data_IF_651252780530
#
_entry.id   IF_651252780530
#
_cell.length_a   1.000
_cell.length_b   1.000
_cell.length_c   1.000
_cell.angle_alpha   90.00
_cell.angle_beta   90.00
_cell.angle_gamma   90.00
#
_symmetry.space_group_name_H-M   'P 1'
#
loop_
_entity.id
_entity.type
_entity.pdbx_description
1 polymer ?
#
# COMPACT_ATOMS: atom_id res chain seq x y z
N UNK A 1 10.55 26.12 -1.48
CA UNK A 1 9.89 26.82 -2.40
C UNK A 1 9.20 25.86 -3.48
N UNK A 2 8.31 26.23 -4.23
CA UNK A 2 8.09 25.63 -4.94
C UNK A 2 8.83 26.23 -6.27
N UNK A 3 9.07 25.01 -7.50
CA UNK A 3 9.38 25.40 -8.67
C UNK A 3 8.27 25.91 -9.71
N UNK A 4 8.97 26.42 -10.55
CA UNK A 4 7.87 26.89 -11.63
C UNK A 4 6.71 25.59 -12.34
N UNK A 5 6.78 24.45 -11.86
CA UNK A 5 5.63 23.73 -11.94
C UNK A 5 4.77 23.74 -11.30
N UNK A 6 5.08 24.58 -10.00
CA UNK A 6 4.58 24.04 -8.52
C UNK A 6 5.08 22.57 -7.78
N UNK A 7 6.05 23.05 -8.10
CA UNK A 7 6.74 21.22 -7.57
C UNK A 7 7.55 22.01 -6.53
N UNK A 8 7.53 20.93 -5.64
CA UNK A 8 8.43 21.54 -4.41
C UNK A 8 9.03 19.96 -3.48
N UNK A 9 9.96 20.18 -3.27
CA UNK A 9 10.89 18.93 -2.79
C UNK A 9 11.06 19.02 -0.91
N UNK A 10 10.22 18.53 -0.27
CA UNK A 10 10.94 18.13 1.76
C UNK A 10 11.81 16.82 1.72
N UNK A 11 12.68 17.53 2.17
CA UNK A 11 13.88 16.55 2.86
C UNK A 11 13.37 16.18 4.30
N UNK A 12 13.23 15.03 4.52
CA UNK A 12 12.73 14.73 5.99
C UNK A 12 14.08 14.13 6.93
N UNK A 13 14.68 14.64 7.81
CA UNK A 13 15.40 13.53 8.68
C UNK A 13 14.85 12.26 8.62
N UNK A 14 16.35 11.32 8.48
CA UNK A 14 15.78 9.90 8.13
C UNK A 14 15.26 9.24 9.83
N UNK A 15 14.25 8.76 9.85
CA UNK A 15 13.65 8.28 10.57
C UNK A 15 14.12 7.33 11.62
N UNK A 16 14.18 6.84 12.86
CA UNK A 16 14.60 5.87 13.66
C UNK A 16 13.12 4.77 13.37
N UNK A 17 13.04 3.49 13.10
CA UNK A 17 12.12 2.44 12.83
C UNK A 17 11.27 3.34 12.19
N UNK A 18 9.53 2.60 12.57
CA UNK A 18 8.62 2.99 11.64
C UNK A 18 7.93 4.41 11.87
N UNK A 19 7.88 4.57 10.99
CA UNK A 19 6.63 6.25 11.21
C UNK A 19 5.79 6.23 10.28
N UNK A 20 5.01 7.14 10.64
CA UNK A 20 3.40 7.22 9.80
C UNK A 20 3.58 9.03 10.15
N UNK A 21 3.22 10.05 8.65
CA UNK A 21 3.37 11.00 8.76
C UNK A 21 1.68 11.12 8.35
N UNK A 22 0.93 12.60 8.84
CA UNK A 22 -0.16 12.62 8.23
C UNK A 22 0.25 14.10 7.71
N UNK A 23 -0.15 14.35 6.39
CA UNK A 23 -0.09 15.06 5.52
C UNK A 23 -1.33 16.76 6.23
N UNK A 24 -0.72 17.44 6.16
CA UNK A 24 -1.59 18.28 6.34
C UNK A 24 -1.76 19.85 5.70
N UNK A 25 -2.82 20.29 4.80
CA UNK A 25 -2.60 21.30 3.94
C UNK A 25 -2.90 22.79 5.03
N UNK A 26 -1.82 23.78 5.01
CA UNK A 26 -2.57 24.83 5.99
C UNK A 26 -2.69 26.03 4.66
N UNK A 27 -3.91 26.74 4.46
CA UNK A 27 -4.29 27.66 4.36
C UNK A 27 -4.77 28.74 4.74
N UNK A 28 -3.59 29.88 5.11
CA UNK A 28 -3.71 30.95 6.17
C UNK A 28 -3.87 30.56 7.38
N UNK A 29 -5.12 30.48 8.26
CA UNK A 29 -5.51 29.97 9.65
C UNK A 29 -6.16 28.91 9.59
N UNK A 30 -6.39 27.94 8.63
CA UNK A 30 -7.50 26.95 8.34
C UNK A 30 -6.60 26.22 8.07
N UNK A 31 -6.20 24.78 8.81
CA UNK A 31 -5.57 23.24 8.60
C UNK A 31 -6.40 22.38 8.30
N UNK A 32 -6.15 21.74 7.04
CA UNK A 32 -6.96 20.48 6.57
C UNK A 32 -5.81 19.50 6.78
N UNK A 33 -6.31 18.03 7.29
CA UNK A 33 -5.48 17.00 7.57
C UNK A 33 -5.94 16.43 6.53
N UNK A 34 -4.85 15.79 5.82
CA UNK A 34 -5.29 14.82 4.60
C UNK A 34 -5.40 13.53 5.29
N UNK A 35 -6.49 12.83 4.02
CA UNK A 35 -7.11 11.47 4.88
C UNK A 35 -5.74 10.36 4.51
N UNK A 36 -4.99 11.21 3.66
CA UNK A 36 -3.26 9.89 3.27
C UNK A 36 -2.75 10.06 4.58
N UNK A 37 -1.84 8.66 4.30
CA UNK A 37 -0.96 8.75 5.20
C UNK A 37 0.47 8.37 4.69
N UNK A 38 1.20 8.75 4.66
CA UNK A 38 2.80 8.70 4.36
C UNK A 38 3.76 7.76 5.02
N UNK A 39 3.92 6.39 4.91
CA UNK A 39 4.59 5.54 5.81
C UNK A 39 5.54 5.31 5.36
N UNK A 40 7.03 5.43 6.60
CA UNK A 40 8.08 5.27 6.12
C UNK A 40 8.46 3.89 6.85
N UNK A 41 8.98 2.86 6.56
CA UNK A 41 8.96 1.49 7.34
C UNK A 41 10.92 1.57 7.20
N UNK A 42 11.05 1.10 8.83
CA UNK A 42 12.51 0.63 8.89
C UNK A 42 13.60 1.78 8.54
N UNK A 43 13.09 2.73 9.52
CA UNK A 43 14.03 3.95 8.93
C UNK A 43 14.30 4.01 7.08
N UNK A 44 13.33 4.03 6.57
CA UNK A 44 13.61 4.03 5.20
C UNK A 44 14.68 2.80 4.52
N UNK A 45 14.80 1.48 5.16
CA UNK A 45 15.61 0.33 4.83
C UNK A 45 13.79 -0.35 4.37
N UNK A 46 13.00 -0.24 4.93
CA UNK A 46 11.75 -1.22 4.18
C UNK A 46 10.67 -0.12 3.07
N UNK A 47 9.60 -0.74 3.08
CA UNK A 47 9.20 0.17 1.57
C UNK A 47 8.70 1.66 2.14
N UNK A 48 8.16 2.13 1.10
CA UNK A 48 7.70 3.64 1.67
C UNK A 48 6.47 3.52 0.67
N UNK A 49 5.15 3.89 1.48
CA UNK A 49 3.93 4.20 0.85
C UNK A 49 3.09 5.16 1.21
N UNK A 50 1.96 5.38 0.16
CA UNK A 50 0.72 6.29 0.86
C UNK A 50 0.02 4.80 0.56
N UNK A 51 -0.78 5.62 2.32
CA UNK A 51 -2.08 4.93 2.80
C UNK A 51 -3.26 5.41 2.41
N UNK A 52 -4.32 5.41 2.01
CA UNK A 52 -5.40 6.05 2.40
C UNK A 52 -6.87 5.06 2.04
N UNK A 53 -8.07 5.58 2.97
CA UNK A 53 -8.75 4.80 3.37
C UNK A 53 -9.83 4.30 2.41
N UNK A 54 -9.53 3.01 2.53
CA UNK A 54 -10.62 2.68 1.05
C UNK A 54 -10.34 2.40 -0.51
N UNK A 55 -8.93 3.48 -0.78
CA UNK A 55 -8.07 3.14 -2.01
C UNK A 55 -7.29 2.04 -1.39
N UNK A 56 -6.63 1.91 -2.90
CA UNK A 56 -5.00 0.97 -2.86
C UNK A 56 -3.86 1.54 -2.50
N UNK A 57 -3.48 1.31 -1.81
CA UNK A 57 -2.29 1.94 -1.57
C UNK A 57 -1.30 1.98 -2.79
N UNK A 58 -0.49 3.08 -2.61
CA UNK A 58 0.85 3.25 -3.61
C UNK A 58 2.15 3.57 -3.14
N UNK A 59 2.96 2.28 -3.46
CA UNK A 59 4.58 2.31 -3.03
C UNK A 59 4.71 3.57 -3.73
N UNK A 60 5.79 4.51 -2.84
CA UNK A 60 6.67 5.42 -3.71
C UNK A 60 8.32 4.97 -3.43
N UNK A 61 8.70 3.96 -3.24
CA UNK A 61 9.58 3.01 -3.87
C UNK A 61 9.98 2.12 -5.10
N UNK A 62 10.07 0.93 -4.66
CA UNK A 62 10.26 -0.23 -6.03
C UNK A 62 9.04 -0.03 -6.75
N UNK A 63 8.36 -0.29 -8.00
CA UNK A 63 7.65 -0.22 -8.50
C UNK A 63 7.31 -2.66 -8.71
N UNK A 64 7.10 -2.82 -8.06
CA UNK A 64 6.43 -3.91 -7.85
C UNK A 64 5.19 -4.80 -8.79
N UNK A 65 5.18 -6.13 -8.82
CA UNK A 65 4.19 -6.91 -10.20
C UNK A 65 2.77 -6.99 -8.84
N UNK A 66 3.25 -6.97 -7.70
CA UNK A 66 2.01 -6.94 -6.62
C UNK A 66 2.48 -6.09 -5.62
N UNK A 67 2.64 -4.30 -4.96
CA UNK A 67 2.85 -3.70 -4.44
C UNK A 67 2.15 -3.63 -3.01
N UNK A 68 1.01 -3.60 -3.34
CA UNK A 68 0.59 -3.82 -2.14
C UNK A 68 -1.04 -4.81 -1.92
N UNK A 69 -1.61 -4.96 -0.59
CA UNK A 69 -2.82 -5.88 -0.69
C UNK A 69 -3.61 -5.13 0.56
N UNK A 70 -4.53 -4.54 0.16
CA UNK A 70 -5.19 -3.47 1.46
C UNK A 70 -6.38 -4.26 1.50
N UNK A 71 -6.99 -4.23 2.95
CA UNK A 71 -7.71 -4.60 3.12
C UNK A 71 -8.79 -4.44 4.51
N UNK A 72 -10.09 -3.87 4.36
CA UNK A 72 -11.03 -3.54 5.37
C UNK A 72 -12.17 -4.84 5.80
N UNK A 73 -12.85 -4.99 6.49
CA UNK A 73 -13.71 -6.42 6.61
C UNK A 73 -14.75 -7.00 6.06
N UNK A 74 -14.89 -5.79 4.56
CA UNK A 74 -15.84 -6.22 3.46
C UNK A 74 -14.96 -7.01 2.07
N UNK A 75 -14.15 -6.46 1.87
CA UNK A 75 -13.04 -6.30 0.88
C UNK A 75 -12.21 -6.29 0.89
N UNK A 76 -11.09 -7.12 0.21
CA UNK A 76 -9.45 -6.42 -0.55
C UNK A 76 -9.30 -6.11 -2.10
N UNK A 77 -8.16 -5.34 -1.31
CA UNK A 77 -7.77 -4.41 -2.90
C UNK A 77 -6.26 -4.74 -3.08
N UNK A 78 -6.23 -5.18 -4.34
CA UNK A 78 -4.46 -5.26 -4.54
C UNK A 78 -4.09 -4.39 -5.76
N UNK A 79 -3.20 -4.07 -5.46
CA UNK A 79 -2.38 -3.10 -6.22
C UNK A 79 -1.02 -2.93 -6.83
N UNK A 80 -0.75 -2.76 -7.70
CA UNK A 80 0.79 -3.21 -8.35
C UNK A 80 0.87 -2.21 -9.59
N UNK A 81 2.20 -2.92 -9.75
CA UNK A 81 2.88 -1.82 -11.03
C UNK A 81 3.94 -2.87 -11.76
N UNK A 82 3.48 -2.88 -13.21
CA UNK A 82 4.66 -3.49 -14.40
C UNK A 82 5.14 -2.68 -14.89
N UNK A 83 6.59 -2.91 -15.73
CA UNK A 83 7.34 -2.27 -17.04
C UNK A 83 6.31 -1.54 -17.96
N UNK A 84 5.39 -1.99 -17.89
CA UNK A 84 4.68 -2.38 -19.55
C UNK A 84 3.77 -1.96 -18.80
N UNK A 85 3.54 0.10 -20.15
CA UNK A 85 1.63 0.34 -20.17
C UNK A 85 0.82 -0.31 -20.53
N UNK A 86 1.03 -1.09 -21.41
CA UNK A 86 0.25 -1.91 -22.46
C UNK A 86 -0.68 -3.03 -21.92
N UNK A 87 -1.68 -3.40 -22.33
CA UNK A 87 -2.27 -5.19 -21.91
C UNK A 87 -2.85 -5.09 -20.44
N UNK A 88 -2.73 -6.31 -20.15
CA UNK A 88 -3.47 -7.01 -18.81
C UNK A 88 -2.19 -7.49 -17.71
N UNK A 89 -2.50 -7.06 -16.43
CA UNK A 89 -1.87 -8.46 -15.37
C UNK A 89 -2.85 -9.46 -15.46
N UNK A 90 -2.10 -10.54 -14.97
CA UNK A 90 -2.94 -11.56 -14.58
C UNK A 90 -2.82 -12.05 -13.12
N UNK A 91 -3.97 -12.07 -12.65
CA UNK A 91 -3.98 -12.42 -10.86
C UNK A 91 -4.82 -13.56 -10.75
N UNK A 92 -3.83 -14.35 -10.57
CA UNK A 92 -4.16 -15.63 -9.94
C UNK A 92 -4.35 -15.81 -8.12
N UNK A 93 -5.53 -16.12 -7.89
CA UNK A 93 -5.73 -16.40 -6.47
C UNK A 93 -6.21 -17.86 -6.38
N UNK A 94 -6.79 -18.53 -4.96
CA UNK A 94 -7.46 -19.56 -4.68
C UNK A 94 -8.67 -19.54 -5.82
N UNK A 95 -9.47 -18.66 -5.85
CA UNK A 95 -10.54 -18.24 -6.76
C UNK A 95 -10.55 -18.17 -8.08
N UNK A 96 -9.10 -18.61 -8.85
CA UNK A 96 -9.23 -18.84 -10.60
C UNK A 96 -8.16 -17.55 -10.53
N UNK A 97 -7.89 -17.75 -12.23
CA UNK A 97 -7.03 -16.58 -12.66
C UNK A 97 -8.34 -15.55 -13.14
N UNK A 98 -7.86 -13.76 -13.27
CA UNK A 98 -8.31 -13.07 -13.55
C UNK A 98 -7.43 -11.93 -14.52
N UNK A 99 -7.84 -11.44 -15.41
CA UNK A 99 -6.95 -10.19 -16.18
C UNK A 99 -7.50 -8.85 -15.45
N UNK A 100 -6.82 -8.34 -15.15
CA UNK A 100 -6.76 -6.92 -14.48
C UNK A 100 -6.05 -6.19 -15.66
N UNK A 101 -6.89 -4.55 -16.27
CA UNK A 101 -6.30 -3.93 -16.74
C UNK A 101 -5.33 -2.84 -16.70
N UNK A 102 -3.67 -2.65 -17.60
CA UNK A 102 -3.01 -2.18 -16.65
C UNK A 102 -3.16 -0.18 -17.54
N UNK A 103 -3.07 0.58 -16.32
CA UNK A 103 -2.89 1.99 -16.50
C UNK A 103 -1.75 2.30 -17.68
N UNK A 104 -1.67 3.90 -17.90
CA UNK A 104 -1.23 4.41 -19.17
C UNK A 104 0.65 4.45 -18.23
N UNK A 105 0.61 4.36 -16.83
CA UNK A 105 1.97 3.80 -16.18
C UNK A 105 2.05 2.80 -15.79
N UNK A 106 1.61 1.26 -16.41
CA UNK A 106 2.27 -0.07 -15.79
C UNK A 106 1.20 -0.23 -14.52
N UNK A 107 0.34 0.84 -13.87
CA UNK A 107 -0.25 0.81 -12.54
C UNK A 107 -1.63 -0.43 -12.82
N UNK A 108 -1.64 -1.00 -11.98
CA UNK A 108 -3.20 -1.52 -12.10
C UNK A 108 -3.79 -1.61 -10.63
N UNK A 109 -5.03 -2.02 -10.41
CA UNK A 109 -5.67 -2.12 -8.92
C UNK A 109 -6.95 -3.59 -9.52
N UNK A 110 -7.04 -4.51 -8.13
CA UNK A 110 -8.16 -5.47 -8.47
C UNK A 110 -8.70 -5.25 -7.09
N UNK A 111 -9.91 -5.57 -7.31
CA UNK A 111 -11.03 -5.52 -6.40
C UNK A 111 -11.03 -7.85 -5.77
N UNK A 112 -10.50 -8.06 -4.83
CA UNK A 112 -10.83 -9.55 -5.04
C UNK A 112 -11.59 -9.73 -4.00
N UNK A 113 -11.92 -11.25 -3.57
CA UNK A 113 -12.91 -11.45 -2.21
C UNK A 113 -11.70 -12.58 -1.60
N UNK A 114 -11.15 -11.78 -0.68
CA UNK A 114 -9.98 -12.93 -0.06
C UNK A 114 -10.45 -12.83 1.39
N UNK A 115 -10.40 -14.16 1.65
CA UNK A 115 -10.91 -14.39 3.21
C UNK A 115 -9.96 -14.89 4.35
N UNK A 116 -8.65 -15.33 3.62
CA UNK A 116 -7.38 -15.15 5.01
C UNK A 116 -6.02 -15.68 4.18
N UNK A 117 -5.27 -16.14 4.63
CA UNK A 117 -3.66 -16.13 4.48
C UNK A 117 -4.20 -16.90 3.32
N UNK A 118 -3.53 -17.17 1.72
CA UNK A 118 -3.23 -16.95 0.59
C UNK A 118 -1.98 -17.03 0.02
N UNK A 119 -1.53 -17.73 -0.99
CA UNK A 119 -0.68 -17.20 -2.69
C UNK A 119 -1.58 -16.27 -2.93
N UNK A 120 -0.85 -15.43 -4.11
CA UNK A 120 -1.50 -14.74 -4.62
C UNK A 120 -0.21 -14.75 -6.13
N UNK A 121 -0.73 -14.82 -7.09
CA UNK A 121 0.69 -14.94 -8.03
C UNK A 121 0.11 -13.88 -8.95
N UNK A 122 0.74 -12.90 -9.25
CA UNK A 122 0.88 -11.72 -10.46
C UNK A 122 1.88 -11.95 -11.66
N UNK A 123 1.44 -12.41 -12.78
CA UNK A 123 2.32 -12.62 -14.13
C UNK A 123 3.42 -13.14 -13.43
N UNK A 124 3.01 -14.71 -12.69
CA UNK A 124 3.80 -15.27 -12.32
C UNK A 124 4.77 -15.40 -11.26
N UNK A 125 4.51 -14.75 -10.26
CA UNK A 125 5.16 -14.15 -9.81
C UNK A 125 4.43 -14.64 -8.35
N UNK A 126 4.45 -14.94 -7.46
CA UNK A 126 3.96 -15.76 -6.26
C UNK A 126 4.52 -15.01 -5.06
N UNK A 127 3.25 -14.22 -4.20
CA UNK A 127 2.99 -14.10 -2.91
C UNK A 127 2.28 -14.25 -1.94
N UNK A 128 2.89 -14.39 -0.52
CA UNK A 128 2.36 -15.29 0.46
C UNK A 128 1.18 -13.99 1.26
N UNK A 129 0.63 -13.94 1.03
CA UNK A 129 -0.21 -12.99 1.63
C UNK A 129 -0.55 -13.38 2.92
N UNK A 130 0.28 -12.62 4.21
CA UNK A 130 -0.31 -13.40 5.91
C UNK A 130 -1.75 -13.40 6.36
N UNK A 131 -2.71 -12.60 4.94
CA UNK A 131 -3.84 -12.04 5.46
C UNK A 131 -3.77 -10.90 6.37
N UNK A 132 -5.20 -10.08 6.67
CA UNK A 132 -5.71 -9.51 6.95
C UNK A 132 -4.84 -8.79 8.69
N UNK A 133 -4.42 -9.94 9.32
CA UNK A 133 -4.00 -10.10 10.62
C UNK A 133 -5.02 -9.35 11.45
N UNK A 134 -5.15 -9.40 13.06
CA UNK A 134 -5.61 -8.86 14.38
C UNK A 134 -5.04 -8.00 14.77
N UNK A 135 -5.82 -7.02 14.99
CA UNK A 135 -5.80 -5.80 16.06
C UNK A 135 -5.14 -6.13 17.21
N UNK A 136 -4.54 -5.29 18.25
CA UNK A 136 -4.04 -5.87 19.65
C UNK A 136 -5.16 -4.59 20.20
N UNK A 137 -5.13 -3.46 19.58
CA UNK A 137 -5.86 -2.49 20.11
C UNK A 137 -6.75 -1.57 19.24
N UNK A 138 -6.80 0.01 19.39
CA UNK A 138 -7.02 1.07 18.97
C UNK A 138 -5.65 1.85 18.55
N UNK A 139 -4.44 1.35 18.36
CA UNK A 139 -3.18 2.09 18.06
C UNK A 139 -2.90 1.21 16.49
N UNK A 140 -2.18 2.43 15.85
CA UNK A 140 -1.42 1.59 14.41
C UNK A 140 -0.31 0.20 14.98
N UNK A 141 -0.93 -0.93 14.27
CA UNK A 141 0.25 -1.97 14.60
C UNK A 141 0.74 -2.51 13.02
N UNK A 142 2.07 -2.15 13.33
CA UNK A 142 3.67 -2.46 12.52
C UNK A 142 4.08 -3.35 12.76
N UNK A 143 3.99 -4.93 11.89
CA UNK A 143 4.85 -5.94 11.93
C UNK A 143 5.66 -6.34 10.89
N UNK A 144 6.33 -7.40 10.84
CA UNK A 144 6.98 -8.61 9.95
C UNK A 144 5.92 -9.23 10.11
N UNK A 145 5.35 -9.66 9.01
CA UNK A 145 4.33 -10.96 8.07
C UNK A 145 4.73 -11.32 6.92
N UNK A 146 5.42 -12.68 7.26
CA UNK A 146 5.97 -13.45 5.70
C UNK A 146 7.35 -12.37 5.09
N UNK A 147 6.99 -12.42 4.00
CA UNK A 147 7.99 -11.85 2.93
C UNK A 147 7.34 -10.17 2.80
N UNK A 148 7.16 -9.52 3.64
CA UNK A 148 6.64 -8.11 3.79
C UNK A 148 6.49 -7.59 5.30
N UNK A 149 5.57 -6.06 5.01
CA UNK A 149 4.71 -5.78 6.62
C UNK A 149 3.77 -5.76 6.41
N UNK A 150 3.27 -6.15 7.40
CA UNK A 150 1.69 -6.02 7.74
C UNK A 150 1.38 -4.21 8.53
N UNK A 151 0.60 -3.93 8.06
CA UNK A 151 0.22 -2.11 8.86
C UNK A 151 -0.91 -2.84 8.76
N UNK A 152 -1.47 -2.49 10.40
CA UNK A 152 -2.98 -2.32 10.67
C UNK A 152 -3.52 -1.28 11.38
N UNK A 153 -4.19 -0.61 10.77
CA UNK A 153 -4.44 1.23 10.64
C UNK A 153 -5.65 1.52 10.82
N UNK A 154 -6.08 2.63 11.52
CA UNK A 154 -7.33 3.46 11.73
C UNK A 154 -7.65 4.38 10.65
N UNK A 155 -8.74 4.57 10.06
CA UNK A 155 -9.17 5.46 9.21
C UNK A 155 -9.53 6.51 9.88
N UNK A 156 -9.82 8.05 9.56
CA UNK A 156 -10.16 9.13 10.46
C UNK A 156 -11.47 8.47 10.59
N UNK A 157 -12.65 7.99 9.93
CA UNK A 157 -13.92 7.28 10.09
C UNK A 157 -14.12 6.14 11.19
N UNK A 158 -12.79 6.03 11.80
CA UNK A 158 -12.48 4.99 13.04
C UNK A 158 -12.71 3.40 12.40
N UNK A 159 -12.93 3.42 11.34
CA UNK A 159 -13.00 2.05 10.35
C UNK A 159 -11.77 1.44 10.20
N UNK A 160 -11.49 0.15 10.76
CA UNK A 160 -9.98 -0.67 10.81
C UNK A 160 -9.99 -0.93 9.17
N UNK A 161 -8.25 -0.76 8.89
CA UNK A 161 -8.10 -1.04 7.47
C UNK A 161 -6.71 -1.82 7.84
N UNK A 162 -5.95 -2.83 6.82
CA UNK A 162 -4.73 -4.03 7.17
C UNK A 162 -4.23 -3.57 5.58
N UNK A 163 -2.68 -3.04 5.48
CA UNK A 163 -2.00 -2.89 4.24
C UNK A 163 -0.57 -3.79 4.43
N UNK A 164 -0.89 -4.99 3.73
CA UNK A 164 0.42 -6.20 3.51
C UNK A 164 0.95 -5.21 2.39
N UNK A 165 2.35 -4.81 2.40
CA UNK A 165 3.27 -4.06 1.61
C UNK A 165 4.06 -5.58 1.50
N UNK A 166 4.72 -6.86 0.47
CA UNK A 166 5.21 -7.08 -0.15
C UNK A 166 6.46 -6.82 0.27
N UNK A 167 8.12 -7.56 0.52
CA UNK A 167 9.89 -7.41 0.11
C UNK A 167 9.64 -7.17 -1.07
N UNK A 168 11.30 -6.32 -1.65
CA UNK A 168 10.89 -6.43 -3.08
C UNK A 168 11.65 -7.13 -3.44
N UNK A 169 12.09 -8.36 -3.22
CA UNK A 169 12.47 -9.50 -3.33
C UNK A 169 11.49 -10.45 -3.41
N UNK A 170 10.87 -10.52 -4.63
CA UNK A 170 10.03 -11.85 -4.67
C UNK A 170 11.37 -12.85 -5.08
N UNK A 171 10.57 -14.41 -4.91
CA UNK A 171 11.69 -15.74 -4.79
C UNK A 171 11.05 -15.60 -6.16
#
# INVERSE_FOLDING_TARGET
MADENGTFVVSLPRPIGHVLYHAEVQNGETAVVSPELLLVLDGGNGPLAVLQAGWPSLRLDRALPLGAVDADDGRVLLSGQLPTADGSVRVTTQHGTRAHRLGPDGKWTAAEELTGPQAIQVDGNTYEWPGRGESTGEQTDIERAGRGWRIIWRTPGGGRQSTWLPDATAS
#
